data_IF_078261376688
#
_entry.id   IF_078261376688
#
_cell.length_a   1.000
_cell.length_b   1.000
_cell.length_c   1.000
_cell.angle_alpha   90.00
_cell.angle_beta   90.00
_cell.angle_gamma   90.00
#
_symmetry.space_group_name_H-M   'P 1'
#
loop_
_entity.id
_entity.type
_entity.pdbx_description
1 polymer ?
#
# COMPACT_ATOMS: atom_id res chain seq x y z
N UNK A 1 9.52 13.39 -8.05
CA UNK A 1 8.91 13.83 -7.09
C UNK A 1 7.32 13.14 -7.31
N UNK A 2 6.31 12.72 -6.08
CA UNK A 2 5.58 11.77 -6.14
C UNK A 2 4.78 12.53 -7.09
N UNK A 3 4.38 13.57 -7.29
CA UNK A 3 2.99 14.22 -8.09
C UNK A 3 3.64 13.76 -9.78
N UNK A 4 5.35 13.81 -10.01
CA UNK A 4 6.09 13.55 -11.34
C UNK A 4 5.94 12.18 -11.71
N UNK A 5 5.80 11.14 -10.41
CA UNK A 5 5.50 9.71 -10.49
C UNK A 5 4.15 9.53 -10.34
N UNK A 6 3.11 10.44 -10.32
CA UNK A 6 1.80 9.88 -10.86
C UNK A 6 1.43 10.43 -11.78
N UNK A 7 1.94 11.55 -12.34
CA UNK A 7 1.90 12.23 -14.25
C UNK A 7 2.58 10.81 -14.48
N UNK A 8 4.03 10.34 -14.56
CA UNK A 8 4.29 9.03 -15.87
C UNK A 8 3.21 8.15 -15.73
N UNK A 9 2.55 7.61 -14.35
CA UNK A 9 1.89 6.64 -14.24
C UNK A 9 0.59 6.66 -15.42
N UNK A 10 0.08 8.02 -14.80
CA UNK A 10 -1.50 8.21 -15.50
C UNK A 10 -1.72 7.80 -17.21
N UNK A 11 -0.41 7.99 -17.65
CA UNK A 11 -0.52 7.92 -18.83
C UNK A 11 -0.62 6.58 -19.68
N UNK A 12 -0.51 5.27 -18.74
CA UNK A 12 -0.54 4.25 -19.05
C UNK A 12 -1.91 3.42 -17.98
N UNK A 13 -2.25 3.99 -17.05
CA UNK A 13 -3.21 3.83 -16.60
C UNK A 13 -4.75 4.29 -16.84
N UNK A 14 -5.09 4.49 -17.79
CA UNK A 14 -6.32 4.98 -18.49
C UNK A 14 -7.48 4.12 -18.61
N UNK A 15 -7.54 2.94 -18.90
CA UNK A 15 -8.67 2.07 -19.17
C UNK A 15 -8.39 0.84 -17.77
N UNK A 16 -9.85 0.26 -17.46
CA UNK A 16 -9.87 -1.01 -16.69
C UNK A 16 -9.00 -2.43 -17.08
N UNK A 17 -8.04 -2.94 -16.69
CA UNK A 17 -7.17 -4.17 -17.12
C UNK A 17 -5.52 -3.72 -17.58
N UNK A 18 -5.61 -2.02 -17.53
CA UNK A 18 -4.64 -2.05 -17.61
C UNK A 18 -3.74 -1.75 -16.38
N UNK A 19 -2.12 -2.35 -16.68
CA UNK A 19 -0.98 -2.28 -15.53
C UNK A 19 0.05 -1.64 -15.80
N UNK A 20 0.47 -1.02 -14.39
CA UNK A 20 2.14 -1.12 -14.48
C UNK A 20 2.44 -1.34 -13.16
N UNK A 21 3.73 -2.40 -13.97
CA UNK A 21 5.03 -2.68 -12.80
C UNK A 21 5.90 -2.10 -12.28
N UNK A 22 6.16 -1.36 -10.90
CA UNK A 22 7.55 -0.31 -11.00
C UNK A 22 8.49 -1.37 -9.52
N UNK A 23 9.50 -1.70 -10.49
CA UNK A 23 10.86 -1.91 -9.54
C UNK A 23 10.57 -0.93 -8.56
N UNK A 24 11.22 -1.16 -7.43
CA UNK A 24 11.23 -0.50 -6.22
C UNK A 24 12.48 -0.85 -5.87
N UNK A 25 13.45 -0.12 -5.51
CA UNK A 25 14.60 -0.18 -4.48
C UNK A 25 14.09 0.39 -3.89
N UNK A 26 13.70 0.17 -2.00
CA UNK A 26 14.08 0.03 -0.80
C UNK A 26 12.24 0.92 -0.72
N UNK A 27 11.95 0.94 0.65
CA UNK A 27 11.05 1.47 1.09
C UNK A 27 10.27 2.86 0.98
N UNK A 28 11.48 3.76 0.75
CA UNK A 28 11.50 5.34 0.40
C UNK A 28 10.66 5.07 -1.56
N UNK A 29 10.93 4.48 -2.12
CA UNK A 29 10.35 4.11 -3.83
C UNK A 29 8.88 3.32 -3.44
N UNK A 30 8.94 2.27 -2.32
CA UNK A 30 7.74 2.69 -1.93
C UNK A 30 6.34 2.96 -1.51
N UNK A 31 7.34 3.95 -0.81
CA UNK A 31 6.05 4.99 -0.19
C UNK A 31 6.10 6.03 -1.31
N UNK A 32 6.63 6.14 -2.27
CA UNK A 32 6.24 7.21 -3.61
C UNK A 32 5.27 6.65 -4.59
N UNK A 33 5.31 5.14 -4.51
CA UNK A 33 4.32 4.72 -5.18
C UNK A 33 3.46 5.05 -4.82
N UNK A 34 3.04 4.07 -3.43
CA UNK A 34 2.05 4.41 -2.82
C UNK A 34 1.33 5.91 -2.66
N UNK A 35 1.79 6.90 -2.48
CA UNK A 35 1.30 8.39 -2.45
C UNK A 35 1.28 8.70 -3.90
N UNK A 36 2.15 8.65 -4.93
CA UNK A 36 1.19 8.86 -6.54
C UNK A 36 0.17 8.31 -6.68
N UNK A 37 -0.34 7.29 -6.56
CA UNK A 37 -1.99 6.32 -6.40
C UNK A 37 -2.49 6.86 -5.70
N UNK A 38 -2.53 7.46 -4.53
CA UNK A 38 -2.83 8.28 -3.68
C UNK A 38 -3.73 9.34 -4.38
N UNK A 39 -2.37 10.48 -5.23
CA UNK A 39 -2.42 11.60 -5.59
C UNK A 39 -3.44 11.15 -7.04
N UNK A 40 -3.25 10.00 -7.95
CA UNK A 40 -4.03 9.83 -9.08
C UNK A 40 -5.80 9.49 -8.44
N UNK A 41 -5.76 8.82 -7.46
CA UNK A 41 -7.13 9.08 -7.57
C UNK A 41 -7.34 10.40 -6.69
N UNK A 42 -7.24 11.02 -6.19
CA UNK A 42 -7.59 12.56 -5.72
C UNK A 42 -7.98 13.47 -7.11
N UNK A 43 -6.96 13.73 -7.72
CA UNK A 43 -6.88 14.47 -8.86
C UNK A 43 -7.41 13.98 -10.21
N UNK A 44 -7.02 12.90 -10.90
CA UNK A 44 -7.74 12.21 -12.09
C UNK A 44 -8.90 11.14 -11.32
N UNK A 45 -9.37 10.87 -10.59
CA UNK A 45 -10.65 9.85 -10.05
C UNK A 45 -10.05 8.89 -10.66
N UNK A 46 -9.29 7.93 -11.34
CA UNK A 46 -8.63 7.06 -11.10
C UNK A 46 -8.02 6.18 -9.86
N UNK A 47 -9.12 5.13 -9.75
CA UNK A 47 -9.13 4.10 -8.65
C UNK A 47 -7.66 3.16 -9.25
N UNK A 48 -7.04 2.83 -8.45
CA UNK A 48 -6.20 1.77 -8.29
C UNK A 48 -6.25 0.57 -6.94
N UNK A 49 -5.83 -0.53 -7.81
CA UNK A 49 -5.63 -1.74 -7.00
C UNK A 49 -4.03 -1.61 -7.24
N UNK A 50 -3.00 -1.89 -5.75
CA UNK A 50 -2.13 -2.16 -5.56
C UNK A 50 -1.62 -3.57 -5.15
N UNK A 51 -0.93 -4.09 -5.79
CA UNK A 51 -0.41 -5.53 -5.45
C UNK A 51 1.13 -5.70 -5.38
N UNK A 52 1.41 -5.88 -4.09
CA UNK A 52 3.07 -6.56 -3.61
C UNK A 52 3.26 -7.69 -4.73
N UNK A 53 3.79 -7.26 -4.84
CA UNK A 53 4.36 -8.45 -5.69
C UNK A 53 5.98 -8.88 -6.00
N UNK A 54 6.25 -9.88 -6.39
CA UNK A 54 7.59 -10.51 -6.56
C UNK A 54 7.93 -10.01 -8.21
N UNK A 55 9.28 -10.09 -8.80
CA UNK A 55 9.51 -9.73 -10.15
C UNK A 55 8.84 -10.45 -11.42
N UNK A 56 8.37 -9.60 -12.53
CA UNK A 56 7.75 -10.79 -13.64
C UNK A 56 8.89 -11.40 -13.89
N UNK A 57 8.23 -12.40 -14.61
CA UNK A 57 8.65 -13.49 -14.92
C UNK A 57 9.73 -12.89 -16.22
N UNK A 58 11.06 -13.53 -16.37
CA UNK A 58 12.26 -12.91 -16.68
C UNK A 58 12.63 -11.71 -17.02
N UNK A 59 12.36 -10.95 -15.99
CA UNK A 59 13.63 -9.76 -15.54
C UNK A 59 14.07 -10.28 -14.21
N UNK A 60 15.34 -10.40 -14.60
CA UNK A 60 16.42 -10.19 -13.37
C UNK A 60 16.34 -8.95 -12.41
N UNK A 61 16.22 -9.94 -10.91
CA UNK A 61 15.96 -9.06 -9.44
C UNK A 61 17.48 -7.80 -9.95
N UNK A 62 16.95 -6.96 -9.12
CA UNK A 62 18.32 -6.43 -9.04
C UNK A 62 19.47 -6.37 -7.86
N UNK A 63 19.96 -7.54 -8.14
CA UNK A 63 20.90 -8.18 -7.40
C UNK A 63 22.41 -7.00 -6.31
N UNK A 64 21.81 -5.93 -6.08
CA UNK A 64 22.95 -5.00 -5.45
C UNK A 64 22.72 -4.93 -3.85
N UNK A 65 23.35 -6.22 -3.68
CA UNK A 65 23.08 -6.68 -1.82
C UNK A 65 22.75 -5.00 -0.69
N UNK A 66 21.68 -5.05 -0.71
CA UNK A 66 21.01 -4.58 1.01
C UNK A 66 19.97 -3.90 1.31
N UNK A 67 19.35 -3.36 -0.12
CA UNK A 67 18.18 -3.00 -0.08
C UNK A 67 16.71 -3.53 -0.36
N UNK A 68 16.15 -4.05 0.26
CA UNK A 68 14.61 -4.79 -0.26
C UNK A 68 14.00 -4.11 -1.39
N UNK A 69 14.38 -5.38 -2.49
CA UNK A 69 13.64 -5.25 -4.06
C UNK A 69 12.14 -5.08 -3.89
N UNK A 70 11.42 -4.74 -3.85
CA UNK A 70 9.95 -4.68 -3.53
C UNK A 70 9.44 -4.12 -5.18
N UNK A 71 8.44 -4.87 -5.39
CA UNK A 71 7.39 -4.99 -6.38
C UNK A 71 6.39 -4.20 -6.46
N UNK A 72 5.74 -3.44 -6.90
CA UNK A 72 4.66 -3.22 -6.79
C UNK A 72 3.83 -2.82 -8.14
N UNK A 73 3.04 -3.86 -8.56
CA UNK A 73 2.04 -3.24 -9.93
C UNK A 73 0.87 -2.56 -9.54
N UNK A 74 0.08 -1.63 -10.23
CA UNK A 74 -0.97 -0.63 -10.69
C UNK A 74 -1.59 -1.58 -11.19
N UNK A 75 -3.05 -1.46 -11.44
CA UNK A 75 -3.80 -1.80 -11.65
C UNK A 75 -5.23 -1.16 -11.68
N UNK A 76 -5.92 -0.41 -12.79
CA UNK A 76 -7.04 0.31 -13.06
C UNK A 76 -7.90 -0.49 -12.53
N UNK A 77 -8.55 -0.36 -11.03
CA UNK A 77 -9.66 -1.00 -10.31
C UNK A 77 -10.84 -1.32 -11.19
N UNK A 78 -11.61 -2.23 -10.95
CA UNK A 78 -12.79 -2.48 -11.54
C UNK A 78 -13.86 -2.60 -9.85
N UNK A 79 -14.30 -1.09 -10.26
CA UNK A 79 -15.29 -0.81 -9.32
C UNK A 79 -15.24 -0.62 -7.91
N UNK A 80 -16.04 -0.37 -6.74
CA UNK A 80 -15.94 -0.12 -5.85
C UNK A 80 -14.66 -0.85 -4.29
N UNK A 81 -14.33 -0.31 -3.69
CA UNK A 81 -13.76 -1.00 -2.85
C UNK A 81 -14.32 -2.28 -1.77
N UNK A 82 -14.37 -3.10 -2.30
CA UNK A 82 -14.94 -4.34 -1.41
C UNK A 82 -14.50 -4.36 0.31
N UNK A 83 -15.26 -3.42 1.14
CA UNK A 83 -14.70 -3.86 2.49
C UNK A 83 -15.78 -4.47 3.19
N UNK A 84 -15.98 -5.43 3.34
CA UNK A 84 -17.20 -5.97 4.00
C UNK A 84 -17.01 -5.93 5.52
N UNK A 85 -15.87 -6.23 6.38
CA UNK A 85 -15.44 -5.77 7.39
C UNK A 85 -14.02 -4.92 7.48
N UNK A 86 -13.77 -4.09 8.63
CA UNK A 86 -12.34 -3.12 8.52
C UNK A 86 -11.95 -2.70 9.64
N UNK A 87 -10.70 -2.93 9.92
CA UNK A 87 -10.00 -2.61 11.10
C UNK A 87 -9.05 -1.87 10.99
N UNK A 88 -9.60 -0.58 11.46
CA UNK A 88 -8.33 0.81 11.12
C UNK A 88 -7.22 0.70 12.20
N UNK A 89 -6.36 0.64 11.67
CA UNK A 89 -5.21 1.04 12.46
C UNK A 89 -3.85 2.37 12.20
N UNK A 90 -3.66 3.32 13.41
CA UNK A 90 -2.99 4.60 12.97
C UNK A 90 -1.41 4.04 13.49
N UNK A 91 -0.47 4.27 12.80
CA UNK A 91 0.71 4.23 12.64
C UNK A 91 1.35 5.27 12.91
N UNK A 92 2.06 5.03 14.28
CA UNK A 92 3.06 6.13 14.12
C UNK A 92 4.32 6.07 14.33
N UNK A 93 5.73 7.02 14.57
CA UNK A 93 7.09 7.09 15.13
C UNK A 93 7.30 5.67 16.08
N UNK A 94 6.42 4.82 16.33
CA UNK A 94 6.78 3.95 17.62
C UNK A 94 6.37 2.56 16.79
N UNK A 95 5.34 2.48 16.45
CA UNK A 95 5.39 1.12 15.30
C UNK A 95 6.31 0.23 14.74
N UNK A 96 6.36 -0.74 14.83
CA UNK A 96 7.75 -1.93 14.31
C UNK A 96 7.45 -2.62 13.15
N UNK A 97 7.65 -2.37 12.01
CA UNK A 97 7.08 -2.60 10.66
C UNK A 97 6.85 -4.07 10.66
N UNK A 98 7.94 -5.19 11.24
CA UNK A 98 7.89 -6.83 11.61
C UNK A 98 6.26 -7.18 12.36
N UNK A 99 6.66 -6.17 13.77
CA UNK A 99 4.88 -6.60 14.35
C UNK A 99 3.86 -6.06 13.67
N UNK A 100 3.69 -5.12 12.52
CA UNK A 100 2.95 -4.80 12.19
C UNK A 100 2.38 -5.70 11.27
N UNK A 101 3.08 -6.03 10.47
CA UNK A 101 3.08 -7.00 9.12
C UNK A 101 2.50 -8.24 9.26
N UNK A 102 2.64 -8.94 10.67
CA UNK A 102 1.89 -10.00 11.26
C UNK A 102 1.27 -9.84 12.13
N UNK A 103 0.28 -8.39 12.39
CA UNK A 103 -0.70 -8.15 12.84
C UNK A 103 -1.68 -8.12 11.52
N UNK A 104 -0.79 -7.24 10.34
CA UNK A 104 -1.52 -7.51 9.03
C UNK A 104 -1.81 -8.96 8.34
N UNK A 105 -0.77 -9.52 8.53
CA UNK A 105 -1.38 -11.08 8.09
C UNK A 105 -2.05 -12.03 8.61
N UNK A 106 -2.17 -11.78 10.38
CA UNK A 106 -3.36 -12.39 11.01
C UNK A 106 -4.18 -11.96 10.84
N UNK A 107 -5.07 -10.33 10.68
CA UNK A 107 -6.49 -9.98 10.08
C UNK A 107 -6.55 -11.10 9.05
N UNK A 108 -6.00 -10.70 7.87
CA UNK A 108 -5.97 -10.50 6.22
C UNK A 108 -6.20 -12.39 6.39
N UNK A 109 -6.21 -13.27 7.25
CA UNK A 109 -5.90 -14.61 6.65
C UNK A 109 -7.42 -15.07 7.86
N UNK A 110 -8.24 -14.26 8.21
CA UNK A 110 -9.50 -14.11 9.13
C UNK A 110 -10.52 -13.64 7.71
N UNK A 111 -9.72 -13.78 6.93
CA UNK A 111 -10.79 -12.44 5.75
C UNK A 111 -11.17 -11.40 6.14
N UNK A 112 -10.54 -10.35 7.31
CA UNK A 112 -11.22 -9.03 7.86
C UNK A 112 -10.19 -8.18 6.39
N UNK A 113 -10.39 -7.31 6.51
CA UNK A 113 -9.94 -6.09 5.71
C UNK A 113 -9.19 -4.73 6.62
N UNK A 114 -8.03 -4.55 6.18
CA UNK A 114 -6.96 -3.45 7.18
C UNK A 114 -7.41 -2.26 6.69
N UNK A 115 -7.24 -1.11 7.65
CA UNK A 115 -7.26 0.45 6.75
C UNK A 115 -6.02 0.63 7.82
N UNK A 116 -4.25 1.07 7.56
CA UNK A 116 -3.95 2.00 8.09
C UNK A 116 -3.34 2.65 7.68
N UNK A 117 -3.35 4.10 8.78
CA UNK A 117 -3.62 5.52 8.74
C UNK A 117 -2.13 5.86 9.18
N UNK A 118 -1.53 6.22 8.29
CA UNK A 118 -0.21 7.25 8.77
C UNK A 118 0.43 8.41 8.40
N UNK A 119 0.56 9.58 9.20
CA UNK A 119 1.01 11.15 8.85
C UNK A 119 2.49 11.19 8.49
N UNK A 120 3.03 11.49 7.35
CA UNK A 120 4.03 11.97 7.17
C UNK A 120 4.82 10.45 6.57
N UNK A 121 6.42 10.95 6.15
CA UNK A 121 7.09 9.88 5.16
C UNK A 121 7.41 8.60 6.26
N UNK A 122 8.06 8.88 6.93
CA UNK A 122 8.53 7.64 8.18
C UNK A 122 6.92 6.86 8.42
N UNK A 123 6.25 7.06 8.80
CA UNK A 123 5.10 6.37 8.96
C UNK A 123 4.56 5.48 7.60
N UNK A 124 4.48 6.40 6.30
CA UNK A 124 4.22 5.72 5.59
C UNK A 124 5.29 4.49 5.21
N UNK A 125 6.68 4.85 5.24
CA UNK A 125 7.73 3.70 4.92
C UNK A 125 7.25 2.48 5.81
N UNK A 126 6.79 2.28 6.96
CA UNK A 126 6.46 1.61 7.69
C UNK A 126 5.49 0.74 7.60
N UNK A 127 3.92 1.73 7.08
CA UNK A 127 2.73 0.59 6.26
C UNK A 127 3.32 0.01 5.30
N UNK A 128 4.11 0.35 4.01
CA UNK A 128 4.49 -0.49 2.92
C UNK A 128 5.16 -1.55 3.11
N UNK A 129 6.34 -1.20 4.42
CA UNK A 129 7.17 -2.54 4.39
C UNK A 129 6.75 -3.37 5.08
N UNK A 130 5.34 -3.28 5.70
CA UNK A 130 4.81 -4.20 6.42
C UNK A 130 3.69 -4.51 5.56
N UNK A 131 3.19 -3.94 4.72
CA UNK A 131 2.22 -4.95 3.60
C UNK A 131 2.71 -5.69 3.02
N UNK A 132 4.31 -4.91 2.49
CA UNK A 132 4.73 -5.85 1.80
C UNK A 132 5.63 -7.09 2.19
N UNK A 133 5.97 -6.93 3.87
CA UNK A 133 6.23 -8.12 4.47
C UNK A 133 5.10 -9.46 4.33
N UNK A 134 3.89 -8.60 4.59
CA UNK A 134 2.66 -9.33 4.94
C UNK A 134 2.10 -10.41 3.41
N UNK A 135 2.16 -9.45 2.42
CA UNK A 135 1.81 -10.24 1.32
C UNK A 135 2.80 -11.12 0.44
N UNK A 136 4.20 -10.86 0.86
CA UNK A 136 5.57 -11.96 0.69
C UNK A 136 5.16 -13.24 1.19
N UNK A 137 4.42 -12.93 2.82
CA UNK A 137 4.09 -14.32 3.36
C UNK A 137 2.96 -14.96 2.64
N UNK A 138 2.18 -14.46 2.49
CA UNK A 138 0.90 -14.81 1.62
C UNK A 138 1.11 -15.99 0.32
N UNK A 139 1.93 -15.04 -0.68
CA UNK A 139 2.69 -15.55 -1.74
C UNK A 139 3.12 -16.85 -1.59
N UNK A 140 4.34 -16.42 -0.77
CA UNK A 140 5.13 -17.97 -0.15
C UNK A 140 4.98 -19.05 -0.47
N UNK A 141 3.30 -19.23 0.32
CA UNK A 141 2.29 -19.93 0.96
C UNK A 141 1.48 -20.40 0.30
N UNK A 142 1.33 -19.58 -0.94
CA UNK A 142 0.76 -20.12 -2.10
C UNK A 142 -0.74 -20.18 -1.48
N UNK A 143 -1.16 -18.60 -0.57
CA UNK A 143 -2.23 -18.35 0.12
C UNK A 143 -3.39 -17.40 -0.44
N UNK A 144 -2.40 -16.86 -1.51
CA UNK A 144 -2.67 -15.80 -2.09
C UNK A 144 -2.13 -14.33 -2.38
N UNK A 145 -2.99 -13.16 -2.69
CA UNK A 145 -2.79 -11.88 -3.34
C UNK A 145 -3.16 -11.06 -2.14
N UNK A 146 -2.32 -9.85 -1.56
CA UNK A 146 -2.98 -9.05 -0.85
C UNK A 146 -2.84 -7.81 -2.00
N UNK A 147 -4.09 -7.43 -2.30
CA UNK A 147 -4.61 -6.29 -2.42
C UNK A 147 -4.99 -4.95 -1.91
N UNK A 148 -4.42 -3.98 -1.92
CA UNK A 148 -4.46 -2.68 -1.82
C UNK A 148 -4.68 -1.50 -2.19
N UNK A 149 -5.58 -0.25 -1.70
CA UNK A 149 -6.21 0.70 -2.42
C UNK A 149 -5.56 2.20 -1.27
N UNK A 150 -4.68 3.04 -1.85
CA UNK A 150 -4.01 3.86 -1.66
C UNK A 150 -5.35 5.25 -1.68
N UNK A 151 -5.39 5.61 -0.56
CA UNK A 151 -5.77 7.24 -0.55
C UNK A 151 -5.29 8.04 0.64
N UNK A 152 -5.35 9.81 0.53
CA UNK A 152 -5.37 10.94 0.49
C UNK A 152 -5.83 11.36 1.51
N UNK A 153 -6.35 11.69 3.32
CA UNK A 153 -7.25 12.11 3.95
C UNK A 153 -6.62 13.35 4.67
N UNK A 154 -7.48 14.33 5.02
CA UNK A 154 -7.40 14.87 5.70
C UNK A 154 -7.87 14.43 7.21
N UNK A 155 -6.79 14.71 8.21
CA UNK A 155 -7.21 14.33 9.72
C UNK A 155 -7.04 15.51 10.25
N UNK A 156 -8.14 15.62 11.17
CA UNK A 156 -7.55 16.44 12.42
C UNK A 156 -6.77 16.35 13.52
N UNK A 157 -6.04 17.44 13.69
CA UNK A 157 -4.82 17.16 14.79
C UNK A 157 -5.48 17.71 16.07
N UNK A 158 -4.94 16.97 17.22
CA UNK A 158 -4.85 17.64 18.36
C UNK A 158 -5.21 19.33 18.39
N UNK A 159 -5.29 20.03 19.52
CA UNK A 159 -5.07 21.71 19.49
C UNK A 159 -3.59 21.43 19.79
N UNK A 160 -2.53 22.43 19.25
CA UNK A 160 -1.35 23.18 19.37
C UNK A 160 -0.49 22.33 19.40
N UNK A 161 -0.63 21.24 18.45
CA UNK A 161 0.58 20.22 17.95
C UNK A 161 1.10 20.80 17.18
N UNK A 162 2.36 20.74 16.85
CA UNK A 162 3.43 21.41 15.47
C UNK A 162 3.57 19.63 15.42
N UNK A 163 3.10 20.45 13.75
CA UNK A 163 3.60 19.14 12.69
C UNK A 163 4.59 20.22 11.57
N UNK A 164 5.83 19.48 11.32
CA UNK A 164 6.37 20.05 10.45
C UNK A 164 6.75 21.69 10.40
N UNK A 165 6.70 21.91 12.06
CA UNK A 165 7.25 23.25 12.27
C UNK A 165 6.15 23.98 12.39
N UNK A 166 5.20 23.92 11.92
CA UNK A 166 3.88 24.60 11.88
C UNK A 166 2.89 24.42 12.97
N UNK A 167 2.12 25.53 13.60
CA UNK A 167 0.91 25.10 14.41
C UNK A 167 0.05 24.87 13.48
N UNK A 168 -0.80 23.69 13.32
CA UNK A 168 -1.89 23.52 12.52
C UNK A 168 -3.12 22.10 13.24
N UNK A 169 -4.03 22.78 13.20
CA UNK A 169 -5.01 22.02 13.47
C UNK A 169 -5.30 20.62 12.45
N UNK A 170 -5.08 20.96 11.15
CA UNK A 170 -5.08 19.32 10.11
C UNK A 170 -4.06 18.88 9.81
N UNK A 171 -3.65 17.68 9.40
CA UNK A 171 -2.75 17.40 8.53
C UNK A 171 -3.08 16.42 7.35
N UNK A 172 -2.39 16.08 6.26
CA UNK A 172 -2.25 15.25 5.29
C UNK A 172 -1.69 13.78 5.78
N UNK A 173 -2.59 12.62 5.89
CA UNK A 173 -2.33 11.28 6.25
C UNK A 173 -2.70 10.61 5.00
N UNK A 174 -1.75 9.62 4.62
CA UNK A 174 -1.94 8.86 3.65
C UNK A 174 -2.50 7.32 4.51
N UNK A 175 -3.79 7.04 3.87
CA UNK A 175 -4.24 5.56 3.95
C UNK A 175 -4.58 4.27 3.24
N UNK A 176 -4.12 3.43 3.71
CA UNK A 176 -3.67 1.76 2.46
C UNK A 176 -4.97 0.93 3.54
N UNK A 177 -6.10 0.70 2.69
CA UNK A 177 -6.66 0.04 2.78
C UNK A 177 -6.43 -1.32 2.14
N UNK A 178 -6.16 -2.34 2.93
CA UNK A 178 -5.96 -3.75 2.07
C UNK A 178 -6.66 -5.00 2.68
N UNK A 179 -6.95 -5.84 1.58
CA UNK A 179 -7.29 -7.34 1.94
C UNK A 179 -6.75 -8.33 1.11
N UNK A 180 -7.09 -9.64 1.22
CA UNK A 180 -6.55 -11.38 0.83
C UNK A 180 -7.74 -11.31 0.18
N UNK A 181 -6.98 -11.83 -1.31
CA UNK A 181 -7.56 -12.32 -2.32
C UNK A 181 -7.68 -13.79 -2.25
N UNK A 182 -7.80 -14.84 -1.62
CA UNK A 182 -7.41 -16.07 -1.61
C UNK A 182 -7.59 -16.58 -2.61
N UNK A 183 -6.33 -17.56 -2.62
CA UNK A 183 -6.27 -18.61 -3.72
C UNK A 183 -7.77 -19.59 -3.43
N UNK A 184 -8.22 -20.23 -4.87
CA UNK A 184 -9.29 -21.47 -4.97
C UNK A 184 -9.07 -22.70 -3.69
N UNK A 185 -7.46 -22.88 -3.62
CA UNK A 185 -7.03 -23.91 -2.66
C UNK A 185 -7.41 -23.24 -1.06
N UNK A 186 -7.69 -22.23 -0.59
CA UNK A 186 -7.70 -21.40 0.69
C UNK A 186 -8.58 -21.01 0.98
N UNK A 187 -9.99 -21.02 -0.32
CA UNK A 187 -11.00 -20.62 0.00
C UNK A 187 -11.62 -22.14 0.28
N UNK A 188 -11.48 -23.14 0.76
CA UNK A 188 -12.05 -24.52 0.65
C UNK A 188 -11.45 -25.08 2.20
N UNK A 189 -10.73 -24.31 2.78
CA UNK A 189 -9.75 -24.27 4.53
C UNK A 189 -10.38 -23.52 4.99
N UNK A 190 -11.17 -22.69 4.43
CA UNK A 190 -11.95 -21.63 5.49
C UNK A 190 -13.94 -21.69 5.46
#
# INVERSE_FOLDING_TARGET
DTQECGHAMADFLREPGQMVVLQMIGPDACAKAVRAAAYLRQQYKIELDLYFTTAPEGVVAYDKGAAEEIWVGLEVAEGPPPFTALIDFEISSKTFPDKLAWAIASHLFRGESMRLTGIGPRSIIKMVTAVGIAAKWFDDNGRGVVLSRANSISVALPPGKMYEGRETDFSWATQISTRLVPTEQMKQIQ
#
